data_IF_929137718891
#
_entry.id   IF_929137718891
#
_cell.length_a   1.000
_cell.length_b   1.000
_cell.length_c   1.000
_cell.angle_alpha   90.00
_cell.angle_beta   90.00
_cell.angle_gamma   90.00
#
_symmetry.space_group_name_H-M   'P 1'
#
loop_
_entity.id
_entity.type
_entity.pdbx_description
1 polymer ?
#
# COMPACT_ATOMS: atom_id res chain seq x y z
N UNK A 1 13.07 -20.53 -19.74
CA UNK A 1 14.02 -19.20 -20.24
C UNK A 1 15.07 -19.22 -19.33
N UNK A 2 16.28 -18.70 -19.90
CA UNK A 2 17.41 -18.32 -19.02
C UNK A 2 17.13 -16.95 -18.63
N UNK A 3 16.74 -16.30 -18.89
CA UNK A 3 15.92 -14.59 -17.93
C UNK A 3 15.00 -15.42 -16.87
N UNK A 4 14.16 -16.61 -17.14
CA UNK A 4 13.11 -16.89 -15.96
C UNK A 4 14.10 -17.61 -14.94
N UNK A 5 15.62 -18.06 -15.12
CA UNK A 5 16.01 -18.58 -14.20
C UNK A 5 17.00 -17.52 -13.34
N UNK A 6 17.63 -16.48 -13.90
CA UNK A 6 18.14 -15.48 -13.88
C UNK A 6 17.00 -14.16 -12.79
N UNK A 7 16.00 -13.83 -12.84
CA UNK A 7 14.94 -13.32 -12.55
C UNK A 7 14.62 -13.62 -10.59
N UNK A 8 14.61 -15.55 -11.43
CA UNK A 8 14.34 -15.92 -9.73
C UNK A 8 15.22 -16.01 -8.32
N UNK A 9 16.42 -15.20 -9.07
CA UNK A 9 17.44 -15.07 -7.87
C UNK A 9 17.81 -13.57 -7.18
N UNK A 10 16.62 -13.03 -8.01
CA UNK A 10 16.26 -11.48 -7.44
C UNK A 10 15.32 -11.36 -6.17
N UNK A 11 15.88 -11.01 -5.40
CA UNK A 11 14.72 -10.66 -3.81
C UNK A 11 13.50 -10.06 -4.94
N UNK A 12 12.48 -10.03 -4.02
CA UNK A 12 11.05 -9.40 -4.61
C UNK A 12 10.84 -8.54 -3.57
N UNK A 13 11.90 -7.20 -3.67
CA UNK A 13 12.20 -5.78 -2.86
C UNK A 13 11.71 -5.09 -3.93
N UNK A 14 11.19 -3.75 -3.91
CA UNK A 14 10.68 -2.81 -5.17
C UNK A 14 12.19 -1.54 -4.72
N UNK A 15 13.20 -2.16 -3.84
CA UNK A 15 14.85 -1.33 -3.82
C UNK A 15 15.54 -1.99 -4.07
N UNK A 16 15.37 -3.29 -4.59
CA UNK A 16 16.55 -4.44 -4.95
C UNK A 16 17.18 -3.69 -6.81
N UNK A 17 18.69 -3.81 -6.33
CA UNK A 17 19.27 -3.17 -7.80
C UNK A 17 19.98 -4.59 -8.50
N UNK A 18 20.06 -4.07 -9.86
CA UNK A 18 21.28 -5.61 -10.21
C UNK A 18 22.54 -5.50 -9.50
N UNK A 19 23.03 -4.47 -8.80
CA UNK A 19 24.56 -4.34 -8.43
C UNK A 19 23.84 -4.96 -6.98
N UNK A 20 23.58 -4.28 -6.24
CA UNK A 20 22.71 -5.14 -4.60
C UNK A 20 22.79 -6.35 -5.32
N UNK A 21 21.98 -7.09 -5.61
CA UNK A 21 21.72 -8.50 -5.98
C UNK A 21 23.48 -9.21 -6.69
N UNK A 22 23.77 -9.17 -7.36
CA UNK A 22 25.49 -9.46 -7.18
C UNK A 22 26.12 -9.34 -6.66
N UNK A 23 25.90 -8.18 -5.24
CA UNK A 23 26.99 -8.57 -4.15
C UNK A 23 26.16 -9.30 -2.81
N UNK A 24 24.91 -9.68 -3.10
CA UNK A 24 24.34 -10.43 -1.96
C UNK A 24 24.32 -12.00 -2.72
N UNK A 25 24.09 -12.61 -3.99
CA UNK A 25 23.86 -13.70 -4.56
C UNK A 25 25.03 -14.24 -4.80
N UNK A 26 25.60 -15.32 -4.14
CA UNK A 26 26.66 -15.88 -4.35
C UNK A 26 26.66 -16.56 -6.44
N UNK A 27 25.29 -17.48 -6.18
CA UNK A 27 24.50 -17.77 -7.47
C UNK A 27 24.79 -17.36 -8.44
N UNK A 28 24.14 -15.55 -8.14
CA UNK A 28 24.15 -14.70 -9.47
C UNK A 28 25.34 -14.28 -9.87
N UNK A 29 26.45 -13.62 -9.27
CA UNK A 29 27.41 -13.31 -9.09
C UNK A 29 28.37 -14.69 -10.19
N UNK A 30 28.45 -16.04 -9.50
CA UNK A 30 29.09 -17.29 -10.20
C UNK A 30 28.44 -17.48 -11.99
N UNK A 31 27.01 -17.15 -12.18
CA UNK A 31 26.73 -16.83 -13.43
C UNK A 31 27.61 -15.58 -14.23
N UNK A 32 27.45 -14.81 -13.60
CA UNK A 32 28.04 -13.61 -14.06
C UNK A 32 29.46 -13.67 -14.21
N UNK A 33 30.02 -14.46 -13.81
CA UNK A 33 31.36 -14.57 -13.93
C UNK A 33 31.61 -15.52 -14.70
N UNK A 34 30.84 -16.61 -15.05
CA UNK A 34 30.95 -18.03 -15.75
C UNK A 34 30.40 -17.56 -17.21
N UNK A 35 29.40 -16.92 -18.04
CA UNK A 35 28.81 -17.37 -18.43
C UNK A 35 28.24 -15.39 -19.05
N UNK A 36 29.09 -15.43 -20.67
CA UNK A 36 29.22 -14.71 -21.22
C UNK A 36 28.41 -13.43 -21.88
N UNK A 37 27.22 -14.62 -22.18
CA UNK A 37 25.83 -14.19 -22.38
C UNK A 37 24.94 -14.09 -21.28
N UNK A 38 25.10 -14.07 -20.09
CA UNK A 38 24.33 -14.00 -18.91
C UNK A 38 25.28 -12.37 -18.15
N UNK A 39 26.37 -12.39 -18.77
CA UNK A 39 26.95 -10.85 -18.21
C UNK A 39 26.76 -9.90 -19.02
N UNK A 40 26.69 -10.33 -20.38
CA UNK A 40 26.03 -9.01 -21.35
C UNK A 40 24.87 -8.64 -21.26
N UNK A 41 23.86 -9.61 -20.77
CA UNK A 41 22.84 -9.53 -20.41
C UNK A 41 22.46 -8.54 -19.32
N UNK A 42 23.10 -9.06 -17.94
CA UNK A 42 23.15 -8.17 -17.09
C UNK A 42 23.68 -6.28 -17.05
N UNK A 43 24.83 -6.57 -17.96
CA UNK A 43 25.45 -5.32 -17.75
C UNK A 43 24.60 -4.32 -18.97
N UNK A 44 23.76 -4.90 -19.86
CA UNK A 44 23.09 -3.77 -20.92
C UNK A 44 21.35 -3.36 -19.47
N UNK A 45 20.95 -4.93 -18.89
CA UNK A 45 20.23 -4.20 -18.11
C UNK A 45 20.59 -3.29 -16.84
N UNK A 46 21.75 -3.12 -16.92
CA UNK A 46 22.32 -1.99 -15.55
C UNK A 46 22.31 -0.71 -15.94
N UNK A 47 22.54 -0.39 -17.66
CA UNK A 47 22.35 0.87 -18.09
C UNK A 47 21.18 0.96 -18.48
N UNK A 48 19.87 0.16 -18.35
CA UNK A 48 18.52 0.79 -18.41
C UNK A 48 17.84 0.60 -16.89
N UNK A 49 18.55 0.19 -15.61
CA UNK A 49 17.85 0.14 -14.32
C UNK A 49 17.67 1.82 -13.93
N UNK A 50 16.31 1.83 -13.49
CA UNK A 50 16.32 3.52 -13.38
C UNK A 50 15.54 4.32 -14.70
N UNK A 51 15.56 4.00 -15.42
CA UNK A 51 15.33 4.37 -16.57
C UNK A 51 13.92 4.27 -17.01
N UNK A 52 12.99 5.76 -16.88
CA UNK A 52 11.50 5.76 -17.43
C UNK A 52 11.36 4.66 -18.49
N UNK A 53 10.09 3.75 -18.11
CA UNK A 53 9.15 3.14 -18.93
C UNK A 53 8.49 3.65 -20.29
N UNK A 54 7.58 3.75 -19.24
CA UNK A 54 6.19 4.28 -19.97
C UNK A 54 5.42 5.41 -19.10
N UNK A 55 4.85 6.30 -19.39
CA UNK A 55 3.41 7.00 -18.57
C UNK A 55 2.45 6.07 -18.36
N UNK A 56 1.86 6.60 -17.04
CA UNK A 56 0.38 6.36 -17.01
C UNK A 56 -0.41 7.25 -16.22
N UNK A 57 -1.80 7.31 -16.48
CA UNK A 57 -2.27 8.38 -15.81
C UNK A 57 -2.47 7.73 -14.08
N UNK A 58 -2.73 8.79 -13.34
CA UNK A 58 -3.13 8.17 -11.90
C UNK A 58 -4.61 7.88 -11.59
N UNK A 59 -4.87 7.19 -11.04
CA UNK A 59 -6.34 6.43 -11.24
C UNK A 59 -7.28 7.49 -10.47
N UNK A 60 -6.63 8.85 -9.61
CA UNK A 60 -7.72 9.01 -8.81
C UNK A 60 -7.23 10.60 -8.47
N UNK A 61 -5.56 11.30 -9.14
CA UNK A 61 -5.25 12.28 -8.91
C UNK A 61 -5.36 13.43 -9.92
N UNK A 62 -5.85 14.60 -9.77
CA UNK A 62 -6.36 15.37 -10.92
C UNK A 62 -5.65 16.71 -10.22
N UNK A 63 -4.76 17.37 -10.99
CA UNK A 63 -4.02 18.71 -11.26
C UNK A 63 -5.55 19.94 -10.98
N UNK A 64 -4.70 20.78 -10.18
CA UNK A 64 -5.80 21.93 -9.96
C UNK A 64 -5.09 23.26 -9.79
N UNK A 65 -5.28 24.06 -10.69
CA UNK A 65 -4.63 24.85 -11.26
C UNK A 65 -5.87 26.73 -11.21
N UNK A 66 -5.29 27.60 -11.31
CA UNK A 66 -6.41 28.55 -11.60
C UNK A 66 -6.60 29.31 -12.88
N UNK A 67 -5.61 28.73 -13.83
CA UNK A 67 -5.84 28.90 -15.64
C UNK A 67 -5.83 27.82 -15.72
N UNK A 68 -5.98 27.37 -17.52
CA UNK A 68 -5.78 25.96 -18.00
C UNK A 68 -4.36 25.48 -17.93
N UNK A 69 -4.40 24.46 -17.70
CA UNK A 69 -3.11 23.64 -16.99
C UNK A 69 -2.10 23.63 -18.32
N UNK A 70 -2.83 23.65 -19.41
CA UNK A 70 -1.82 24.29 -20.70
C UNK A 70 -0.40 25.56 -20.78
N UNK A 71 -0.79 26.10 -19.79
CA UNK A 71 -0.38 27.75 -19.10
C UNK A 71 1.16 27.35 -18.13
N UNK A 72 1.28 26.07 -16.96
CA UNK A 72 2.08 25.86 -16.53
C UNK A 72 2.80 24.35 -17.12
N UNK A 73 2.36 23.50 -17.64
CA UNK A 73 2.95 22.72 -18.28
C UNK A 73 2.14 21.62 -19.40
N UNK A 74 3.28 21.41 -20.43
CA UNK A 74 3.01 20.53 -21.34
C UNK A 74 2.06 19.50 -21.00
N UNK A 75 0.81 18.89 -22.06
CA UNK A 75 -0.06 17.84 -21.69
C UNK A 75 0.09 16.94 -22.79
N UNK A 76 -0.39 15.89 -22.74
CA UNK A 76 -0.34 14.48 -23.60
C UNK A 76 -2.10 14.24 -23.57
N UNK A 77 -2.43 13.02 -24.41
CA UNK A 77 -3.28 12.33 -24.79
C UNK A 77 -2.99 10.57 -23.90
N UNK A 78 -3.47 10.43 -22.94
CA UNK A 78 -3.07 8.89 -22.32
C UNK A 78 -4.13 7.77 -23.02
N UNK A 79 -3.57 6.92 -22.80
CA UNK A 79 -4.33 5.57 -23.47
C UNK A 79 -5.99 5.38 -23.27
N UNK A 80 -6.24 5.97 -22.01
CA UNK A 80 -7.59 5.65 -22.36
C UNK A 80 -8.38 7.00 -22.79
N UNK A 81 -8.01 8.12 -23.36
CA UNK A 81 -8.02 9.25 -24.33
C UNK A 81 -8.55 10.24 -23.07
N UNK A 82 -8.22 10.18 -21.93
CA UNK A 82 -8.09 11.49 -20.95
C UNK A 82 -6.75 11.97 -21.20
N UNK A 83 -6.23 13.48 -20.59
CA UNK A 83 -5.43 14.32 -21.03
C UNK A 83 -4.76 14.33 -19.46
N UNK A 84 -3.57 13.95 -19.44
CA UNK A 84 -2.63 14.38 -18.56
C UNK A 84 -1.35 14.98 -18.81
N UNK A 85 -0.52 15.59 -17.53
CA UNK A 85 0.47 16.17 -17.63
C UNK A 85 1.54 15.51 -17.87
N UNK A 86 2.43 15.86 -18.67
CA UNK A 86 4.14 15.42 -18.77
C UNK A 86 5.00 15.45 -17.91
N UNK A 87 4.93 16.28 -16.69
CA UNK A 87 5.68 16.08 -15.91
C UNK A 87 5.46 14.89 -14.42
N UNK A 88 6.20 14.42 -13.93
CA UNK A 88 5.85 13.74 -13.05
C UNK A 88 5.63 14.90 -11.67
N UNK A 89 4.98 14.02 -10.96
CA UNK A 89 4.34 14.49 -9.31
C UNK A 89 5.10 16.07 -8.90
N UNK A 90 6.37 15.25 -8.66
CA UNK A 90 7.31 16.31 -8.04
C UNK A 90 7.76 17.91 -8.56
N UNK A 91 7.73 17.33 -9.89
CA UNK A 91 7.81 18.53 -10.96
C UNK A 91 6.64 19.24 -11.02
N UNK A 92 5.65 18.61 -10.42
CA UNK A 92 4.20 19.47 -10.61
C UNK A 92 4.33 20.30 -8.86
N UNK A 93 4.72 19.26 -8.05
CA UNK A 93 4.73 20.60 -6.79
C UNK A 93 5.78 21.85 -6.60
N UNK A 94 6.79 21.13 -7.34
CA UNK A 94 7.83 22.40 -7.19
C UNK A 94 7.41 23.47 -8.46
N UNK A 95 6.58 23.15 -9.28
CA UNK A 95 5.77 24.50 -10.00
C UNK A 95 4.58 25.21 -9.40
N UNK A 96 4.56 24.48 -7.98
CA UNK A 96 3.34 24.99 -7.00
C UNK A 96 1.86 24.39 -7.66
N UNK A 97 1.82 23.44 -8.14
CA UNK A 97 0.26 23.28 -9.01
C UNK A 97 0.10 22.37 -8.09
N UNK A 98 -1.54 22.25 -7.97
CA UNK A 98 -2.11 21.42 -6.19
C UNK A 98 -2.43 20.32 -7.06
N UNK A 99 -1.90 19.01 -6.61
CA UNK A 99 -3.03 17.65 -6.95
C UNK A 99 -3.22 17.39 -5.74
N UNK A 100 -4.57 16.91 -6.27
CA UNK A 100 -5.90 16.57 -5.31
C UNK A 100 -6.48 14.84 -5.58
N UNK A 101 -6.21 14.00 -4.91
CA UNK A 101 -6.60 12.65 -5.38
C UNK A 101 -7.49 12.37 -4.93
N UNK A 102 -8.57 12.21 -5.43
CA UNK A 102 -10.69 12.04 -5.27
C UNK A 102 -10.59 10.46 -5.03
N UNK A 103 -10.14 9.43 -3.66
CA UNK A 103 -10.43 8.36 -4.08
C UNK A 103 -12.13 8.22 -3.31
N UNK A 104 -12.08 7.25 -4.04
CA UNK A 104 -13.41 6.62 -3.70
C UNK A 104 -13.54 4.72 -3.76
N UNK A 105 -14.32 4.31 -3.19
CA UNK A 105 -14.35 3.11 -3.35
C UNK A 105 -16.01 2.09 -4.60
N UNK A 106 -15.53 1.44 -5.41
CA UNK A 106 -16.96 1.07 -6.49
C UNK A 106 -17.52 0.15 -5.23
N UNK A 107 -16.76 -0.38 -4.66
CA UNK A 107 -17.60 -1.87 -3.55
C UNK A 107 -18.80 -0.98 -2.95
N UNK A 108 -18.37 0.39 -2.29
CA UNK A 108 -19.49 0.67 -1.21
C UNK A 108 -20.58 1.20 -1.98
N UNK A 109 -20.33 1.83 -3.36
CA UNK A 109 -21.93 2.17 -4.64
C UNK A 109 -22.34 0.94 -4.62
N UNK A 110 -21.83 -0.61 -4.89
CA UNK A 110 -22.28 -1.77 -5.27
C UNK A 110 -23.03 -1.80 -4.22
N UNK A 111 -23.00 -1.79 -2.62
CA UNK A 111 -23.44 -1.94 -1.65
C UNK A 111 -24.37 -0.93 -0.90
N UNK A 112 -24.08 -0.11 -1.42
CA UNK A 112 -25.43 0.73 -1.24
C UNK A 112 -26.45 0.69 -2.38
N UNK A 113 -26.13 0.40 -3.51
CA UNK A 113 -27.51 0.13 -4.73
C UNK A 113 -28.23 -0.94 -4.41
N UNK A 114 -27.50 -2.39 -3.75
CA UNK A 114 -27.94 -3.37 -3.45
C UNK A 114 -28.46 -3.32 -1.95
N UNK A 115 -28.16 -2.82 -1.16
CA UNK A 115 -29.14 -1.96 0.37
C UNK A 115 -30.15 -1.35 0.14
N UNK A 116 -29.61 -0.22 -0.88
CA UNK A 116 -31.55 0.42 -1.81
C UNK A 116 -32.53 -0.29 -2.05
N UNK A 117 -32.01 -1.50 -3.26
CA UNK A 117 -33.21 -2.24 -4.28
C UNK A 117 -33.41 -2.77 -2.97
N UNK A 118 -33.14 -3.64 -1.99
CA UNK A 118 -33.30 -4.80 -0.99
C UNK A 118 -33.95 -3.81 -0.24
N UNK A 119 -34.27 -2.68 0.78
CA UNK A 119 -34.85 -2.28 1.12
C UNK A 119 -36.41 -1.64 0.26
N UNK A 120 -36.01 -1.82 -1.13
CA UNK A 120 -37.64 -1.46 -2.07
C UNK A 120 -38.16 -2.57 -2.10
N UNK A 121 -37.25 -3.56 -2.37
CA UNK A 121 -37.54 -4.97 -2.33
C UNK A 121 -38.83 -5.49 -1.13
N UNK A 122 -38.10 -5.76 -0.02
CA UNK A 122 -38.83 -6.16 1.25
C UNK A 122 -38.99 -5.25 2.43
N UNK A 123 -39.04 -4.07 2.02
CA UNK A 123 -39.64 -3.24 2.73
C UNK A 123 -38.75 -2.83 3.97
N UNK A 124 -37.84 -3.11 4.24
CA UNK A 124 -37.46 -3.22 5.54
C UNK A 124 -35.84 -2.37 5.30
N UNK A 125 -35.20 -1.59 5.90
CA UNK A 125 -33.91 -1.00 5.68
C UNK A 125 -33.12 -2.10 6.19
N UNK A 126 -31.59 -2.11 5.29
CA UNK A 126 -30.84 -2.99 5.05
C UNK A 126 -29.68 -2.59 6.29
N UNK A 127 -29.48 -2.54 7.70
CA UNK A 127 -28.31 -2.43 8.48
C UNK A 127 -27.40 -3.20 8.44
N UNK A 128 -25.99 -2.18 9.03
CA UNK A 128 -24.63 -3.49 8.43
C UNK A 128 -24.54 -3.52 10.58
N UNK A 129 -24.17 -4.68 10.92
CA UNK A 129 -23.51 -5.11 12.13
C UNK A 129 -21.84 -5.28 11.95
N UNK A 130 -21.19 -3.77 12.63
CA UNK A 130 -19.62 -4.14 12.56
C UNK A 130 -19.28 -4.81 13.70
N UNK A 131 -20.42 -5.77 14.67
CA UNK A 131 -19.56 -6.34 15.81
C UNK A 131 -20.31 -7.96 15.86
N UNK A 132 -20.48 -8.12 14.68
CA UNK A 132 -20.52 -10.05 14.89
C UNK A 132 -19.21 -10.52 14.74
N UNK A 133 -19.15 -11.20 16.34
CA UNK A 133 -18.06 -11.92 16.41
C UNK A 133 -17.48 -12.98 15.53
N UNK A 134 -18.95 -13.67 14.94
CA UNK A 134 -18.33 -14.95 14.07
C UNK A 134 -17.99 -14.84 12.50
N UNK A 135 -18.00 -13.25 12.02
CA UNK A 135 -16.96 -12.35 11.30
C UNK A 135 -15.38 -12.58 11.49
N UNK A 136 -15.38 -11.94 12.57
CA UNK A 136 -14.58 -11.26 13.31
C UNK A 136 -13.64 -12.98 13.29
N UNK A 137 -14.10 -14.06 13.92
CA UNK A 137 -13.44 -15.38 14.01
C UNK A 137 -13.23 -15.96 12.41
N UNK A 138 -14.06 -15.45 11.51
CA UNK A 138 -14.04 -16.07 10.40
C UNK A 138 -12.68 -15.52 9.48
N UNK A 139 -12.28 -13.85 9.81
CA UNK A 139 -11.74 -13.30 9.36
C UNK A 139 -10.10 -13.75 9.82
N UNK A 140 -10.68 -14.15 10.77
CA UNK A 140 -9.30 -14.23 11.47
C UNK A 140 -8.39 -16.23 11.35
N UNK A 141 -9.31 -16.71 10.94
CA UNK A 141 -9.21 -18.18 10.26
C UNK A 141 -8.43 -18.08 9.08
N UNK A 142 -8.46 -16.60 8.24
CA UNK A 142 -7.44 -17.07 6.99
C UNK A 142 -8.59 -17.35 5.88
N UNK A 143 -9.61 -18.15 6.05
CA UNK A 143 -10.55 -18.35 5.40
C UNK A 143 -11.50 -16.98 4.32
N UNK A 144 -10.50 -15.85 3.63
CA UNK A 144 -10.83 -14.95 3.31
C UNK A 144 -11.14 -14.88 1.73
N UNK A 145 -10.76 -15.85 1.02
CA UNK A 145 -11.29 -15.89 -0.44
C UNK A 145 -12.24 -14.67 -0.73
N UNK A 146 -12.22 -13.80 -1.76
CA UNK A 146 -13.13 -13.31 -2.40
C UNK A 146 -13.59 -12.53 -1.81
N UNK A 147 -13.03 -11.83 0.00
CA UNK A 147 -13.48 -10.66 0.73
C UNK A 147 -12.14 -9.72 0.31
N UNK A 148 -12.57 -8.74 -0.03
CA UNK A 148 -11.88 -7.37 -0.56
C UNK A 148 -10.68 -7.42 0.40
N UNK A 149 -9.89 -7.00 0.16
CA UNK A 149 -8.30 -6.53 0.62
C UNK A 149 -7.59 -7.49 1.40
N UNK A 150 -8.69 -8.72 1.60
CA UNK A 150 -8.02 -9.84 2.29
C UNK A 150 -7.28 -11.34 1.89
N UNK A 151 -7.92 -11.09 0.46
CA UNK A 151 -7.51 -12.48 -0.34
C UNK A 151 -5.68 -12.82 -0.59
N UNK A 152 -5.36 -12.24 -0.44
CA UNK A 152 -3.86 -12.33 -1.01
C UNK A 152 -3.40 -13.16 0.43
N UNK A 153 -2.36 -14.09 0.11
CA UNK A 153 -1.85 -15.23 0.72
C UNK A 153 -1.36 -14.44 1.91
N UNK A 154 -0.44 -13.64 1.72
CA UNK A 154 0.60 -12.70 3.03
C UNK A 154 -0.50 -12.20 4.01
N UNK A 155 -1.68 -11.53 3.18
CA UNK A 155 -2.69 -11.21 4.25
C UNK A 155 -3.31 -12.44 5.04
N UNK A 156 -3.77 -13.24 4.39
CA UNK A 156 -4.63 -14.39 5.23
C UNK A 156 -3.48 -15.45 6.00
N UNK A 157 -2.33 -15.28 5.83
CA UNK A 157 -1.30 -15.34 7.09
C UNK A 157 -1.40 -14.15 8.17
N UNK A 158 -1.12 -13.10 7.74
CA UNK A 158 -1.61 -11.78 8.97
C UNK A 158 -2.77 -11.95 10.01
N UNK A 159 -3.99 -12.00 9.03
CA UNK A 159 -5.23 -12.11 9.85
C UNK A 159 -5.45 -13.41 10.80
N UNK A 160 -4.78 -14.76 10.04
CA UNK A 160 -4.44 -15.74 11.21
C UNK A 160 -3.88 -15.24 12.75
N UNK A 161 -2.78 -14.52 12.29
CA UNK A 161 -2.04 -13.93 13.68
C UNK A 161 -2.29 -12.81 14.36
N UNK A 162 -2.81 -11.72 13.50
CA UNK A 162 -3.50 -10.91 14.39
C UNK A 162 -5.28 -11.29 14.92
N UNK A 163 -5.98 -12.35 14.38
CA UNK A 163 -7.42 -12.78 14.90
C UNK A 163 -8.08 -11.45 15.36
N UNK A 164 -8.20 -10.60 14.02
CA UNK A 164 -9.32 -9.59 14.87
C UNK A 164 -10.67 -9.44 15.81
N UNK A 165 -10.48 -9.19 16.41
CA UNK A 165 -11.92 -8.98 17.38
C UNK A 165 -12.99 -7.83 17.50
N UNK A 166 -12.66 -6.85 16.46
CA UNK A 166 -13.23 -5.53 16.18
C UNK A 166 -12.77 -4.78 15.16
N UNK A 167 -13.63 -3.87 14.11
CA UNK A 167 -13.52 -3.54 13.07
C UNK A 167 -11.87 -2.52 13.39
N UNK A 168 -11.76 -1.89 14.49
CA UNK A 168 -10.49 -1.15 14.73
C UNK A 168 -9.49 -2.15 14.49
N UNK A 169 -9.44 -3.22 14.82
CA UNK A 169 -8.54 -4.20 14.89
C UNK A 169 -8.31 -4.50 12.92
N UNK A 170 -9.64 -4.50 12.21
CA UNK A 170 -9.26 -4.92 10.13
C UNK A 170 -9.16 -4.15 9.94
N UNK A 171 -9.06 -2.26 10.60
CA UNK A 171 -8.44 -1.10 10.09
C UNK A 171 -6.86 -1.38 10.26
N UNK A 172 -6.68 -1.42 11.82
CA UNK A 172 -5.24 -1.69 11.50
C UNK A 172 -4.43 -2.47 11.08
N UNK A 173 -5.04 -3.83 10.81
CA UNK A 173 -4.36 -4.85 10.10
C UNK A 173 -4.21 -4.29 8.57
N UNK A 174 -5.08 -4.06 7.94
CA UNK A 174 -5.00 -3.20 6.37
C UNK A 174 -3.99 -1.91 5.91
N UNK A 175 -4.23 -1.07 7.02
CA UNK A 175 -3.18 -0.21 7.17
C UNK A 175 -1.91 -0.48 7.61
N UNK A 176 -1.14 -1.65 8.44
CA UNK A 176 -0.30 -2.36 8.50
C UNK A 176 0.57 -2.88 7.40
N UNK A 177 -0.73 -3.49 6.49
CA UNK A 177 0.07 -4.17 5.79
C UNK A 177 0.05 -4.09 4.36
N UNK A 178 1.23 -2.48 4.21
CA UNK A 178 1.58 -1.69 3.17
C UNK A 178 3.09 -1.97 3.56
N UNK A 179 3.85 -2.06 2.02
CA UNK A 179 4.83 -1.27 2.38
C UNK A 179 5.57 0.06 2.88
N UNK A 180 6.44 -0.20 3.78
CA UNK A 180 6.56 0.31 5.18
C UNK A 180 6.26 0.26 6.30
N UNK A 181 4.79 0.38 6.78
CA UNK A 181 4.44 0.17 8.04
C UNK A 181 4.36 -1.14 7.90
N UNK A 182 4.69 -2.16 6.97
CA UNK A 182 4.84 -3.61 7.41
C UNK A 182 5.93 -4.31 8.01
N UNK A 183 6.77 -3.32 8.18
CA UNK A 183 7.92 -3.92 9.40
C UNK A 183 7.62 -3.71 10.77
N UNK A 184 6.52 -3.00 10.95
CA UNK A 184 6.03 -2.79 12.68
C UNK A 184 5.24 -3.68 12.77
N UNK A 185 4.38 -5.16 12.15
CA UNK A 185 3.50 -5.88 12.58
C UNK A 185 4.07 -6.86 13.29
N UNK A 186 5.28 -6.99 13.32
CA UNK A 186 5.87 -7.88 14.77
C UNK A 186 5.95 -7.62 15.99
N UNK A 187 6.04 -6.28 15.98
CA UNK A 187 6.47 -4.98 17.24
C UNK A 187 5.02 -4.83 17.50
N UNK A 188 3.90 -4.58 16.22
CA UNK A 188 2.38 -4.91 17.02
C UNK A 188 1.33 -5.59 17.52
N UNK A 189 1.78 -6.96 16.98
CA UNK A 189 1.05 -8.24 17.39
C UNK A 189 1.89 -8.61 19.12
N UNK A 190 2.90 -8.24 19.01
CA UNK A 190 3.56 -8.35 20.65
C UNK A 190 3.32 -7.64 21.42
N UNK A 191 2.98 -6.26 21.08
CA UNK A 191 2.76 -4.87 22.14
C UNK A 191 0.86 -5.42 22.11
N UNK A 192 0.26 -5.89 21.40
CA UNK A 192 -0.78 -6.15 21.23
C UNK A 192 -1.24 -7.66 22.16
N UNK A 193 -0.57 -8.29 22.82
CA UNK A 193 -0.70 -9.06 23.53
C UNK A 193 -0.29 -9.27 24.31
N UNK A 194 0.41 -8.26 25.17
CA UNK A 194 1.00 -7.33 26.28
C UNK A 194 0.99 -6.13 26.27
N UNK A 195 -0.39 -5.36 26.64
CA UNK A 195 -0.48 -4.16 26.30
C UNK A 195 0.26 -2.68 27.44
N UNK A 196 0.65 -3.80 28.61
CA UNK A 196 0.42 -3.12 29.93
C UNK A 196 2.36 -2.84 29.83
N UNK A 197 3.15 -3.61 28.95
CA UNK A 197 4.29 -3.43 28.81
C UNK A 197 4.86 -2.53 27.55
N UNK A 198 3.72 -1.92 27.39
CA UNK A 198 4.34 -0.82 26.24
C UNK A 198 4.98 0.23 26.97
N UNK A 199 6.04 1.34 26.02
CA UNK A 199 6.89 2.24 26.61
C UNK A 199 6.65 3.22 25.21
N UNK A 200 6.55 4.36 26.15
CA UNK A 200 6.45 5.60 25.36
C UNK A 200 7.60 6.59 25.01
N UNK A 201 8.15 7.17 24.31
CA UNK A 201 9.60 7.33 24.48
C UNK A 201 9.14 9.11 25.06
N UNK A 202 8.07 9.70 25.07
CA UNK A 202 7.23 10.36 25.67
C UNK A 202 6.10 10.55 26.19
N UNK A 203 5.53 10.89 27.52
CA UNK A 203 4.05 10.56 27.58
C UNK A 203 2.95 10.95 27.00
N UNK A 204 3.43 12.00 26.17
CA UNK A 204 2.52 12.84 25.43
C UNK A 204 1.95 11.84 23.96
N UNK A 205 2.91 10.96 23.90
CA UNK A 205 2.71 9.92 22.92
C UNK A 205 1.88 9.01 23.51
N UNK A 206 1.53 8.45 24.50
CA UNK A 206 0.44 7.70 25.11
C UNK A 206 -0.65 8.16 24.00
N UNK A 207 -1.77 8.71 24.78
CA UNK A 207 -2.75 9.12 24.88
C UNK A 207 -2.98 9.09 22.57
N UNK A 208 -2.06 9.57 21.35
CA UNK A 208 -1.87 9.39 20.65
C UNK A 208 -1.93 7.65 19.85
N UNK A 209 -0.76 6.85 20.24
CA UNK A 209 -0.85 6.15 19.73
C UNK A 209 -1.39 4.41 20.86
N UNK A 210 -1.92 4.73 21.89
CA UNK A 210 -2.38 3.68 22.96
C UNK A 210 -3.25 2.94 22.06
N UNK A 211 -3.95 3.42 20.99
CA UNK A 211 -5.20 2.91 20.27
C UNK A 211 -4.64 1.36 19.28
N UNK A 212 -3.33 2.20 19.04
CA UNK A 212 -2.10 1.33 17.91
C UNK A 212 -1.28 0.86 18.87
N UNK A 213 -1.21 0.26 19.90
CA UNK A 213 -0.19 -0.69 20.89
C UNK A 213 1.36 0.06 20.66
N UNK A 214 1.27 1.01 20.51
CA UNK A 214 2.61 2.31 20.53
C UNK A 214 3.48 2.20 18.74
N UNK A 215 2.46 1.68 18.39
CA UNK A 215 2.91 1.76 16.64
C UNK A 215 2.53 3.06 15.96
N UNK A 216 3.20 3.58 15.02
CA UNK A 216 2.54 4.72 14.27
C UNK A 216 2.07 4.33 13.27
N UNK A 217 0.86 4.21 12.82
CA UNK A 217 -0.05 3.07 11.88
C UNK A 217 -0.66 4.22 10.96
N UNK A 218 -1.41 5.65 10.97
CA UNK A 218 -1.95 6.23 10.49
C UNK A 218 -1.46 7.26 10.12
N UNK A 219 -2.15 7.77 9.10
CA UNK A 219 -1.20 9.37 8.71
C UNK A 219 -1.71 10.30 9.84
N UNK A 220 -2.81 10.63 10.49
CA UNK A 220 -3.66 11.29 11.42
C UNK A 220 -2.73 10.77 12.47
N UNK A 221 -2.11 9.90 13.19
CA UNK A 221 -1.08 10.30 14.75
C UNK A 221 0.02 10.96 13.79
N UNK A 222 0.75 10.84 13.01
CA UNK A 222 1.80 11.58 12.56
C UNK A 222 1.42 13.19 12.32
N UNK A 223 0.31 13.28 12.06
CA UNK A 223 -0.17 14.75 12.32
C UNK A 223 -0.45 15.27 13.50
N UNK A 224 -1.29 14.57 14.17
CA UNK A 224 -1.50 14.43 15.92
C UNK A 224 -0.19 14.98 16.40
N UNK A 225 1.11 13.53 16.43
CA UNK A 225 2.38 13.64 17.23
C UNK A 225 2.97 15.02 16.86
N UNK A 226 3.12 15.78 15.39
CA UNK A 226 4.07 16.65 15.53
C UNK A 226 2.85 18.18 15.49
N UNK A 227 1.41 18.35 15.86
CA UNK A 227 0.96 19.25 16.35
C UNK A 227 0.90 19.40 17.76
N UNK A 228 1.16 17.96 18.36
CA UNK A 228 1.04 18.13 20.14
C UNK A 228 2.56 18.62 20.18
N UNK A 229 3.97 18.31 19.66
CA UNK A 229 5.11 18.52 20.41
C UNK A 229 5.56 19.80 19.55
N UNK A 230 5.33 20.59 18.58
CA UNK A 230 5.20 21.73 17.76
C UNK A 230 5.06 22.63 18.75
#
# INVERSE_FOLDING_TARGET
>A
STTSRITKLFPNDTKTTIESTLSSSSELKTLYEEDVSIRRLLDTAKKLEGLPRHTSTHAAGVVICPQPVTEYVPVCRSNDGGISTQYVMTTLEELGLLKMDFLGLRTLTVIQKAAKEATQNYGKPVSFDYKDDKVFQYIGSGQTEGIFQLESDGMKNFMKQLKPKCLEDLIAGISLYRPGPMDFIPKYLANRKNPEQITYEIPQLEDILKPTYGCIIYQEQVMQIVRTLA
#
